data_IF_590348755097
#
_entry.id   IF_590348755097
#
_cell.length_a   1.000
_cell.length_b   1.000
_cell.length_c   1.000
_cell.angle_alpha   90.00
_cell.angle_beta   90.00
_cell.angle_gamma   90.00
#
_symmetry.space_group_name_H-M   'P 1'
#
loop_
_entity.id
_entity.type
_entity.pdbx_description
1 polymer ?
#
# COMPACT_ATOMS: atom_id res chain seq x y z
N UNK A 1 25.90 2.69 13.91
CA UNK A 1 24.80 2.06 13.41
C UNK A 1 24.57 1.61 12.42
N UNK A 2 24.40 0.07 12.06
CA UNK A 2 24.47 -0.43 10.83
C UNK A 2 23.08 0.01 10.03
N UNK A 3 23.14 0.26 9.30
CA UNK A 3 21.74 0.50 8.76
C UNK A 3 20.82 -0.53 8.45
N UNK A 4 19.91 -0.50 8.74
CA UNK A 4 18.70 -1.57 8.66
C UNK A 4 18.77 -1.83 7.52
N UNK A 5 18.33 -3.53 6.66
CA UNK A 5 18.45 -3.98 5.53
C UNK A 5 17.29 -2.91 4.75
N UNK A 6 17.25 -3.30 3.64
CA UNK A 6 15.87 -2.58 2.87
C UNK A 6 15.42 -3.20 1.68
N UNK A 7 14.39 -4.08 1.84
CA UNK A 7 13.56 -4.86 0.86
C UNK A 7 13.34 -4.17 -0.28
N UNK A 8 13.38 -2.86 -0.54
CA UNK A 8 13.44 -1.62 -1.55
C UNK A 8 13.63 -0.42 -1.19
N UNK A 9 14.28 0.67 -2.39
CA UNK A 9 14.40 1.97 -1.99
C UNK A 9 14.39 2.72 -3.29
N UNK A 10 13.91 3.53 -3.97
CA UNK A 10 13.52 4.59 -4.71
C UNK A 10 14.61 5.67 -4.67
N UNK A 11 14.99 6.08 -5.49
CA UNK A 11 16.25 7.41 -5.26
C UNK A 11 16.39 8.40 -6.10
N UNK A 12 15.65 9.56 -6.06
CA UNK A 12 15.43 10.63 -7.20
C UNK A 12 13.91 10.19 -8.34
N UNK A 13 13.49 8.95 -7.92
CA UNK A 13 12.65 8.36 -9.07
C UNK A 13 11.51 8.99 -9.40
N UNK A 14 11.55 9.29 -10.89
CA UNK A 14 10.81 10.16 -11.81
C UNK A 14 10.34 9.76 -12.81
N UNK A 15 8.84 9.87 -13.37
CA UNK A 15 8.31 9.39 -14.35
C UNK A 15 6.93 10.70 -15.29
N UNK A 16 7.28 10.48 -16.06
CA UNK A 16 6.51 11.16 -16.77
C UNK A 16 5.57 10.87 -17.64
N UNK A 17 4.27 11.60 -17.74
CA UNK A 17 3.18 10.97 -18.38
C UNK A 17 2.99 12.31 -19.22
N UNK A 18 1.87 12.53 -20.12
CA UNK A 18 1.17 13.49 -20.92
C UNK A 18 0.09 14.04 -19.80
N UNK A 19 0.57 15.25 -18.89
CA UNK A 19 -0.56 15.50 -18.14
C UNK A 19 -0.64 15.05 -16.61
N UNK A 20 0.84 14.75 -16.36
CA UNK A 20 1.05 13.72 -15.31
C UNK A 20 2.64 13.85 -15.11
N UNK A 21 3.09 14.16 -13.97
CA UNK A 21 4.53 13.70 -12.96
C UNK A 21 4.54 13.36 -11.73
N UNK A 22 4.98 11.89 -12.11
CA UNK A 22 5.37 11.46 -10.55
C UNK A 22 7.09 11.73 -10.26
N UNK A 23 7.11 12.40 -9.04
CA UNK A 23 8.12 12.46 -8.43
C UNK A 23 8.99 13.67 -8.45
N UNK A 24 10.27 14.43 -8.57
CA UNK A 24 11.67 13.19 -8.23
C UNK A 24 11.20 12.69 -6.49
N UNK A 25 10.93 11.27 -6.18
CA UNK A 25 10.91 10.85 -5.24
C UNK A 25 11.76 10.23 -4.29
N UNK A 26 11.83 9.54 -2.90
CA UNK A 26 12.55 8.82 -2.61
C UNK A 26 11.98 8.16 -1.61
N UNK A 27 11.93 7.00 -1.52
CA UNK A 27 10.79 6.16 -0.45
C UNK A 27 11.78 4.64 -0.16
N UNK A 28 12.16 4.40 0.99
CA UNK A 28 12.64 3.01 1.56
C UNK A 28 11.40 2.16 1.95
N UNK A 29 11.54 1.08 1.74
CA UNK A 29 11.28 0.13 2.28
C UNK A 29 12.00 -0.80 3.16
N UNK A 30 11.57 -0.41 4.57
CA UNK A 30 12.82 -1.87 5.85
C UNK A 30 12.40 -3.06 5.14
N UNK A 31 13.12 -3.75 5.32
CA UNK A 31 13.08 -5.24 5.67
C UNK A 31 11.91 -5.69 7.07
N UNK A 32 11.49 -6.64 6.50
CA UNK A 32 10.49 -7.03 8.06
C UNK A 32 9.42 -6.11 8.20
N UNK A 33 9.13 -4.94 7.85
CA UNK A 33 7.66 -4.09 7.90
C UNK A 33 6.79 -3.95 6.83
N UNK A 34 5.61 -3.48 7.51
CA UNK A 34 4.54 -3.08 6.56
C UNK A 34 4.63 -1.80 6.11
N UNK A 35 4.92 -1.54 5.12
CA UNK A 35 4.79 -0.09 4.27
C UNK A 35 3.18 0.08 3.29
N UNK A 36 3.00 1.44 4.41
CA UNK A 36 1.37 1.61 3.64
C UNK A 36 1.42 3.03 2.67
N UNK A 37 1.05 2.66 1.61
CA UNK A 37 1.43 3.92 1.02
C UNK A 37 -0.62 4.52 0.59
N UNK A 38 -0.42 5.57 0.61
CA UNK A 38 -1.90 6.46 1.06
C UNK A 38 -1.70 7.55 -0.18
N UNK A 39 -3.17 7.54 -0.95
CA UNK A 39 -2.77 8.66 -1.61
C UNK A 39 -4.15 8.84 -2.27
N UNK A 40 -4.94 10.08 -2.99
CA UNK A 40 -6.38 9.74 -3.33
C UNK A 40 -6.08 8.83 -4.56
N UNK A 41 -6.71 9.03 -5.59
CA UNK A 41 -7.14 8.34 -6.78
C UNK A 41 -6.43 9.33 -7.85
N UNK A 42 -5.47 8.71 -8.92
CA UNK A 42 -5.24 9.87 -9.11
C UNK A 42 -3.67 10.54 -8.83
N UNK A 43 -3.16 10.00 -7.52
CA UNK A 43 -1.80 10.52 -6.57
C UNK A 43 -0.81 9.83 -7.41
N UNK A 44 -0.74 8.62 -8.18
CA UNK A 44 0.27 7.53 -8.81
C UNK A 44 0.79 6.42 -8.01
N UNK A 45 -0.42 5.90 -7.11
CA UNK A 45 0.56 5.00 -5.83
C UNK A 45 0.45 3.85 -7.52
N UNK A 46 -0.26 3.78 -8.08
CA UNK A 46 -0.01 2.08 -9.19
C UNK A 46 1.21 2.52 -10.11
N UNK A 47 1.60 3.83 -10.21
CA UNK A 47 2.78 4.37 -11.10
C UNK A 47 3.99 3.89 -10.65
N UNK A 48 4.21 4.80 -9.03
CA UNK A 48 5.38 3.87 -8.35
C UNK A 48 5.31 2.80 -7.98
N UNK A 49 4.27 1.77 -7.85
CA UNK A 49 4.04 0.40 -7.72
C UNK A 49 4.52 -0.52 -8.99
N UNK A 50 4.18 0.29 -10.13
CA UNK A 50 5.14 -0.40 -11.63
C UNK A 50 6.58 -0.27 -11.58
N UNK A 51 6.76 1.14 -10.79
CA UNK A 51 8.43 1.36 -10.92
C UNK A 51 9.40 1.04 -10.69
N UNK A 52 8.45 0.24 -9.31
CA UNK A 52 9.49 -0.08 -7.97
C UNK A 52 9.56 -1.93 -8.68
N UNK A 53 8.40 -2.46 -9.34
CA UNK A 53 8.55 -3.91 -9.50
C UNK A 53 8.96 -3.92 -10.96
N UNK A 54 9.32 -3.11 -11.91
CA UNK A 54 9.96 -2.94 -13.26
C UNK A 54 9.44 -3.45 -14.22
N UNK A 55 7.80 -3.30 -13.61
CA UNK A 55 6.66 -3.02 -14.44
C UNK A 55 6.90 -1.94 -16.19
N UNK A 56 7.23 -0.97 -15.18
CA UNK A 56 7.64 0.58 -15.98
C UNK A 56 8.79 0.74 -15.32
N UNK A 57 9.71 1.05 -16.59
CA UNK A 57 10.95 2.01 -16.25
C UNK A 57 10.56 3.79 -15.93
N UNK A 58 11.44 4.26 -14.71
CA UNK A 58 11.90 5.70 -14.44
C UNK A 58 12.41 6.28 -15.51
N UNK A 59 11.98 7.45 -15.83
CA UNK A 59 12.82 8.79 -16.70
C UNK A 59 13.92 9.06 -16.04
N UNK A 60 13.92 9.01 -14.36
CA UNK A 60 15.22 9.35 -14.02
C UNK A 60 15.40 8.61 -12.20
N UNK A 61 16.25 8.84 -12.38
CA UNK A 61 16.69 8.02 -10.39
C UNK A 61 16.59 6.36 -10.76
N UNK A 62 17.09 6.08 -9.51
CA UNK A 62 17.16 4.44 -9.52
C UNK A 62 16.04 3.62 -8.53
N UNK A 63 15.65 2.07 -8.91
CA UNK A 63 15.60 1.35 -8.09
C UNK A 63 15.75 -0.01 -7.51
N UNK A 64 16.14 0.15 -6.09
CA UNK A 64 16.91 -0.57 -5.75
C UNK A 64 15.60 -1.99 -5.21
N UNK A 65 15.64 -3.55 -5.28
CA UNK A 65 14.80 -4.27 -5.08
C UNK A 65 15.86 -5.71 -4.60
N UNK A 66 15.42 -5.74 -3.32
CA UNK A 66 15.93 -7.07 -2.74
C UNK A 66 17.54 -7.04 -2.55
N UNK A 67 17.94 -5.77 -2.44
CA UNK A 67 19.59 -5.39 -2.80
C UNK A 67 20.26 -5.91 -4.60
N UNK A 68 19.06 -5.35 -5.16
CA UNK A 68 19.28 -5.54 -6.66
C UNK A 68 18.86 -4.87 -7.82
N UNK A 69 18.43 -4.50 -9.11
CA UNK A 69 17.73 -4.11 -9.84
C UNK A 69 16.52 -4.57 -10.04
N UNK A 70 15.09 -3.55 -10.22
CA UNK A 70 14.27 -4.72 -11.00
C UNK A 70 14.10 -5.33 -12.06
N UNK A 71 14.92 -5.20 -12.85
CA UNK A 71 15.24 -5.62 -14.60
C UNK A 71 16.27 -6.75 -14.47
N UNK A 72 16.49 -7.27 -12.92
CA UNK A 72 17.31 -8.90 -13.18
C UNK A 72 16.05 -9.62 -12.67
N UNK A 73 15.78 -10.69 -13.78
CA UNK A 73 14.71 -11.58 -13.52
C UNK A 73 14.41 -12.64 -12.66
N UNK A 74 15.74 -12.72 -11.68
CA UNK A 74 16.02 -13.28 -10.35
C UNK A 74 15.44 -12.66 -9.40
N UNK A 75 15.34 -11.18 -9.42
CA UNK A 75 15.01 -10.82 -8.72
C UNK A 75 13.35 -10.14 -8.00
N UNK A 76 13.01 -10.35 -9.55
CA UNK A 76 11.59 -10.30 -10.07
C UNK A 76 10.86 -11.60 -9.48
N UNK A 77 11.68 -12.93 -10.07
CA UNK A 77 11.10 -14.26 -9.17
C UNK A 77 10.64 -14.38 -7.45
N UNK A 78 11.40 -13.14 -6.84
CA UNK A 78 11.27 -13.58 -5.59
C UNK A 78 10.67 -12.03 -4.56
N UNK A 79 9.63 -11.51 -6.06
CA UNK A 79 8.69 -10.18 -5.52
C UNK A 79 7.28 -10.93 -5.57
N UNK A 80 6.25 -11.16 -4.58
CA UNK A 80 4.98 -11.18 -5.25
C UNK A 80 4.05 -9.75 -5.76
N UNK A 81 3.33 -9.98 -6.56
CA UNK A 81 2.65 -8.33 -6.95
C UNK A 81 1.21 -9.02 -7.03
N UNK A 82 0.28 -8.20 -6.69
CA UNK A 82 -0.73 -7.91 -7.08
C UNK A 82 -1.44 -6.97 -7.25
N UNK A 83 -1.83 -6.48 -8.61
CA UNK A 83 -2.53 -5.36 -9.10
C UNK A 83 -3.84 -5.33 -9.10
N UNK A 84 -5.25 -4.25 -8.84
CA UNK A 84 -6.00 -3.78 -9.10
C UNK A 84 -6.78 -4.64 -10.04
N UNK A 85 -5.82 -4.69 -11.11
CA UNK A 85 -6.74 -5.37 -12.44
C UNK A 85 -6.23 -6.59 -12.98
N UNK A 86 -5.79 -7.00 -12.15
CA UNK A 86 -4.82 -8.03 -11.85
C UNK A 86 -6.03 -9.62 -12.02
N UNK A 87 -6.27 -9.51 -13.11
CA UNK A 87 -7.69 -10.78 -13.13
C UNK A 87 -6.97 -12.22 -14.09
N UNK A 88 -7.11 -13.09 -13.71
CA UNK A 88 -7.46 -14.42 -14.19
C UNK A 88 -8.14 -14.53 -15.14
N UNK A 89 -7.85 -15.53 -16.34
CA UNK A 89 -9.57 -15.79 -17.06
C UNK A 89 -10.48 -16.48 -16.39
N UNK A 90 -11.85 -15.97 -16.64
CA UNK A 90 -12.66 -15.95 -15.93
C UNK A 90 -13.20 -17.65 -16.15
N UNK A 91 -12.76 -18.35 -16.81
CA UNK A 91 -12.98 -19.66 -17.30
C UNK A 91 -12.41 -21.01 -16.30
N UNK A 92 -11.00 -20.32 -16.14
CA UNK A 92 -10.10 -21.04 -15.02
C UNK A 92 -10.84 -21.43 -13.98
N UNK A 93 -10.19 -22.45 -13.33
CA UNK A 93 -10.39 -22.86 -11.86
C UNK A 93 -9.07 -22.26 -11.00
N UNK A 94 -9.21 -22.27 -9.65
CA UNK A 94 -8.13 -21.63 -8.65
C UNK A 94 -6.80 -23.23 -8.98
N UNK A 95 -6.96 -24.26 -9.26
CA UNK A 95 -6.53 -25.58 -9.61
C UNK A 95 -5.63 -25.40 -10.98
N UNK A 96 -6.54 -24.46 -11.92
CA UNK A 96 -5.83 -24.64 -13.20
C UNK A 96 -4.45 -23.16 -13.14
N UNK A 97 -5.11 -22.32 -12.24
CA UNK A 97 -4.21 -20.92 -12.01
C UNK A 97 -3.22 -21.76 -11.72
N UNK A 98 -2.96 -22.20 -10.61
CA UNK A 98 -1.83 -23.10 -9.79
C UNK A 98 -0.87 -23.95 -10.96
N UNK A 99 -1.72 -24.75 -11.79
CA UNK A 99 -0.68 -25.32 -12.99
C UNK A 99 -0.24 -24.14 -13.63
N UNK A 100 -0.97 -23.26 -14.16
CA UNK A 100 -0.04 -22.57 -15.02
C UNK A 100 0.82 -21.53 -14.23
N UNK A 101 0.96 -21.13 -13.54
CA UNK A 101 1.75 -20.64 -12.49
C UNK A 101 3.15 -21.29 -11.78
N UNK A 102 2.91 -22.61 -12.00
CA UNK A 102 3.88 -23.59 -12.12
C UNK A 102 5.02 -23.98 -13.10
N UNK A 103 4.06 -23.50 -14.34
CA UNK A 103 4.57 -23.33 -15.60
C UNK A 103 5.96 -22.25 -15.68
N UNK A 104 4.88 -21.03 -15.22
CA UNK A 104 5.93 -19.75 -15.21
C UNK A 104 6.87 -19.58 -13.92
N UNK A 105 7.05 -19.84 -12.97
CA UNK A 105 7.85 -20.15 -12.07
C UNK A 105 8.71 -21.17 -11.38
N UNK A 106 8.81 -22.29 -12.39
CA UNK A 106 9.33 -23.43 -12.17
C UNK A 106 8.93 -24.31 -10.91
N UNK A 107 10.74 -24.48 -10.44
CA UNK A 107 10.56 -24.80 -9.03
C UNK A 107 10.70 -23.64 -7.83
N UNK A 108 10.11 -22.61 -7.99
CA UNK A 108 10.13 -21.42 -7.33
C UNK A 108 8.59 -21.69 -7.06
N UNK A 109 7.99 -22.63 -7.73
CA UNK A 109 6.15 -22.56 -7.07
C UNK A 109 6.45 -23.67 -6.48
N UNK A 110 5.86 -23.19 -5.05
CA UNK A 110 5.56 -24.38 -4.17
C UNK A 110 4.04 -24.70 -4.54
N UNK A 111 3.78 -25.79 -4.89
CA UNK A 111 2.32 -26.18 -4.87
C UNK A 111 1.54 -26.95 -3.90
N UNK A 112 2.36 -27.53 -2.82
CA UNK A 112 1.98 -27.66 -1.56
C UNK A 112 1.45 -26.65 -1.27
N UNK A 113 2.37 -25.62 -0.92
CA UNK A 113 1.70 -24.10 -0.04
C UNK A 113 0.80 -23.64 -0.67
N UNK A 114 0.75 -24.04 -2.36
CA UNK A 114 -0.09 -23.30 -2.92
C UNK A 114 -1.47 -23.71 -2.58
N UNK A 115 -1.86 -25.49 -2.55
CA UNK A 115 -2.63 -26.08 -2.19
C UNK A 115 -3.51 -25.71 -0.71
N UNK A 116 -2.72 -25.65 0.24
CA UNK A 116 -2.88 -24.67 1.51
C UNK A 116 -3.15 -23.79 1.45
N UNK A 117 -3.26 -22.52 0.93
CA UNK A 117 -3.31 -21.29 0.79
C UNK A 117 -4.91 -21.58 0.33
N UNK A 118 -5.10 -22.36 -0.51
CA UNK A 118 -6.93 -22.18 -1.37
C UNK A 118 -7.48 -22.88 -0.20
N UNK A 119 -6.99 -23.98 0.71
CA UNK A 119 -8.10 -24.15 1.94
C UNK A 119 -8.31 -23.59 2.95
N UNK A 120 -6.93 -22.65 3.25
CA UNK A 120 -6.98 -21.58 4.18
C UNK A 120 -7.75 -20.34 4.11
N UNK A 121 -7.63 -20.45 2.87
CA UNK A 121 -8.44 -19.43 2.53
C UNK A 121 -10.08 -19.58 1.76
N UNK A 122 -10.37 -20.91 1.96
CA UNK A 122 -11.63 -21.42 1.83
C UNK A 122 -11.91 -21.26 -0.18
N UNK A 123 -11.14 -21.26 -0.57
CA UNK A 123 -11.52 -21.19 -2.16
C UNK A 123 -11.80 -22.67 -3.05
N UNK A 124 -12.57 -22.58 -3.41
CA UNK A 124 -13.12 -23.80 -4.21
C UNK A 124 -12.25 -24.35 -5.44
N UNK A 125 -11.08 -25.30 -5.21
CA UNK A 125 -10.34 -25.66 -6.17
C UNK A 125 -10.71 -25.90 -7.47
N UNK A 126 -11.75 -26.08 -7.78
CA UNK A 126 -12.83 -26.56 -9.15
C UNK A 126 -13.85 -26.02 -9.83
N UNK A 127 -14.24 -24.71 -9.07
CA UNK A 127 -15.13 -23.56 -9.16
C UNK A 127 -14.53 -22.62 -10.23
N UNK A 128 -15.47 -21.98 -12.11
CA UNK A 128 -14.43 -21.01 -11.88
C UNK A 128 -14.28 -19.73 -11.48
N UNK A 129 -13.58 -18.99 -12.32
CA UNK A 129 -13.41 -17.88 -11.26
C UNK A 129 -14.46 -16.60 -11.51
N UNK A 130 -15.13 -17.43 -12.62
CA UNK A 130 -16.22 -16.46 -12.64
C UNK A 130 -17.41 -16.55 -11.43
N UNK A 131 -17.50 -17.71 -11.08
CA UNK A 131 -18.33 -17.87 -9.78
C UNK A 131 -18.29 -17.57 -8.22
N UNK A 132 -16.48 -17.09 -8.86
CA UNK A 132 -16.03 -16.30 -7.21
C UNK A 132 -16.72 -14.91 -6.93
N UNK A 133 -16.67 -14.72 -5.57
CA UNK A 133 -16.99 -13.46 -5.48
C UNK A 133 -15.72 -12.32 -5.53
N UNK A 134 -15.68 -11.13 -5.61
CA UNK A 134 -14.00 -10.30 -5.28
C UNK A 134 -13.51 -10.97 -4.39
N UNK A 135 -13.91 -10.78 -3.27
CA UNK A 135 -13.01 -11.53 -1.93
C UNK A 135 -12.32 -12.65 -2.44
N UNK A 136 -13.31 -13.47 -2.66
CA UNK A 136 -12.78 -14.96 -3.04
C UNK A 136 -11.30 -14.90 -4.33
N UNK A 137 -11.60 -14.15 -5.18
CA UNK A 137 -10.46 -13.80 -6.23
C UNK A 137 -9.49 -13.09 -5.76
N UNK A 138 -9.88 -11.86 -5.02
CA UNK A 138 -8.40 -11.27 -4.50
C UNK A 138 -7.71 -12.37 -3.42
N UNK A 139 -8.44 -13.12 -2.74
CA UNK A 139 -7.85 -14.42 -1.79
C UNK A 139 -6.94 -15.18 -3.43
N UNK A 140 -7.81 -15.75 -4.38
CA UNK A 140 -6.89 -16.18 -4.77
C UNK A 140 -5.64 -15.54 -5.53
N UNK A 141 -5.40 -14.40 -5.91
CA UNK A 141 -4.42 -13.62 -6.22
C UNK A 141 -3.60 -13.33 -5.43
N UNK A 142 -3.92 -13.23 -4.19
CA UNK A 142 -3.02 -13.00 -3.02
C UNK A 142 -2.46 -14.61 -2.82
N UNK A 143 -3.06 -15.98 -2.88
CA UNK A 143 -2.53 -17.06 -3.21
C UNK A 143 -1.58 -17.15 -3.91
N UNK A 144 -1.93 -16.73 -4.94
CA UNK A 144 -1.00 -16.91 -6.00
C UNK A 144 0.34 -16.19 -5.87
N UNK A 145 0.19 -15.05 -5.39
CA UNK A 145 1.27 -14.28 -5.14
C UNK A 145 2.19 -14.83 -3.64
N UNK A 146 1.84 -15.81 -3.12
CA UNK A 146 2.46 -16.05 -1.70
C UNK A 146 2.91 -17.41 -2.36
N UNK A 147 2.44 -18.29 -2.91
CA UNK A 147 2.87 -19.53 -3.20
C UNK A 147 3.98 -19.86 -3.43
N UNK A 148 4.95 -18.78 -4.73
CA UNK A 148 6.62 -18.91 -4.81
C UNK A 148 7.59 -18.09 -4.07
N UNK A 149 7.10 -17.82 -2.37
CA UNK A 149 7.71 -17.44 -1.14
C UNK A 149 8.46 -16.45 -1.41
N UNK A 150 7.72 -15.01 -1.85
CA UNK A 150 8.22 -14.20 -2.40
C UNK A 150 8.99 -13.32 -0.75
N UNK A 151 9.82 -12.69 -1.24
CA UNK A 151 10.76 -11.96 0.08
C UNK A 151 9.82 -9.97 0.19
N UNK A 152 9.18 -9.89 -0.45
CA UNK A 152 8.27 -8.72 -1.06
C UNK A 152 7.09 -8.95 -1.40
N UNK A 153 6.59 -8.79 -1.06
CA UNK A 153 4.60 -8.34 -1.37
C UNK A 153 4.16 -7.02 -1.50
N UNK A 154 3.96 -6.91 -2.75
CA UNK A 154 3.44 -4.97 -3.33
C UNK A 154 2.08 -5.68 -3.38
N UNK A 155 1.17 -4.50 -3.12
CA UNK A 155 -0.37 -5.04 -3.08
C UNK A 155 -0.73 -3.87 -3.31
N UNK A 156 -1.40 -3.10 -4.92
CA UNK A 156 -2.36 -2.49 -4.99
C UNK A 156 -3.99 -2.24 -4.78
N UNK A 157 -4.05 -1.97 -4.14
CA UNK A 157 -5.65 -1.47 -3.52
C UNK A 157 -6.62 -2.78 -3.21
N UNK A 158 -5.61 -4.10 -2.92
CA UNK A 158 -6.34 -5.44 -2.25
C UNK A 158 -7.22 -5.43 -1.20
N UNK A 159 -7.42 -4.34 -0.48
CA UNK A 159 -8.64 -4.08 -0.05
C UNK A 159 -10.26 -3.46 -0.13
N UNK A 160 -9.76 -2.62 -1.44
CA UNK A 160 -11.03 -1.63 -1.91
C UNK A 160 -11.92 -2.84 -2.30
N UNK A 161 -13.37 -2.23 -2.29
CA UNK A 161 -14.32 -2.87 -2.76
C UNK A 161 -14.82 -4.31 -2.01
N UNK A 162 -14.25 -4.29 -0.99
CA UNK A 162 -13.94 -6.19 -0.31
C UNK A 162 -15.22 -5.36 0.75
N UNK A 163 -15.98 -6.54 1.22
CA UNK A 163 -17.01 -6.46 2.55
C UNK A 163 -16.05 -6.37 3.48
N UNK A 164 -16.68 -6.31 4.72
CA UNK A 164 -15.70 -5.84 6.05
C UNK A 164 -15.08 -7.02 6.49
N UNK A 165 -15.85 -7.99 6.22
CA UNK A 165 -15.28 -9.43 6.41
C UNK A 165 -14.05 -10.45 5.71
N UNK A 166 -14.43 -10.08 4.63
CA UNK A 166 -13.50 -10.47 3.52
C UNK A 166 -12.22 -9.41 3.48
N UNK A 167 -12.30 -8.28 3.95
CA UNK A 167 -11.12 -7.19 3.96
C UNK A 167 -9.76 -7.29 5.69
N UNK A 168 -10.97 -7.94 6.56
CA UNK A 168 -10.56 -8.19 7.75
C UNK A 168 -9.47 -9.43 7.51
N UNK A 169 -10.00 -10.65 6.67
CA UNK A 169 -9.30 -11.37 6.28
C UNK A 169 -8.04 -11.19 5.35
N UNK A 170 -8.03 -10.49 4.98
CA UNK A 170 -6.92 -10.16 3.85
C UNK A 170 -6.09 -9.59 4.51
N UNK A 171 -6.13 -9.03 6.27
CA UNK A 171 -5.29 -7.76 6.68
C UNK A 171 -4.55 -9.02 7.48
N UNK A 172 -5.60 -10.15 8.05
CA UNK A 172 -5.04 -11.30 9.17
C UNK A 172 -3.99 -12.05 8.45
N UNK A 173 -3.83 -12.57 6.83
CA UNK A 173 -3.07 -12.82 6.15
C UNK A 173 -1.94 -12.43 5.67
N UNK A 174 -2.12 -10.58 5.57
CA UNK A 174 -0.45 -9.49 5.72
C UNK A 174 0.11 -9.87 7.19
N UNK A 175 -0.69 -9.88 8.07
CA UNK A 175 -0.21 -9.77 9.32
C UNK A 175 0.94 -11.57 9.81
N UNK A 176 0.18 -12.14 9.22
CA UNK A 176 0.32 -13.40 9.33
C UNK A 176 2.15 -13.59 8.06
N UNK A 177 1.51 -13.36 7.11
CA UNK A 177 2.65 -12.94 6.42
C UNK A 177 3.92 -12.45 6.80
N UNK A 178 4.09 -11.53 7.84
CA UNK A 178 5.16 -11.06 8.13
C UNK A 178 5.39 -10.95 9.43
N UNK A 179 5.07 -12.02 10.19
CA UNK A 179 5.80 -12.86 11.23
C UNK A 179 7.05 -13.48 10.81
N UNK A 180 7.39 -13.74 9.38
CA UNK A 180 8.87 -14.04 9.14
C UNK A 180 9.78 -12.48 8.99
N UNK A 181 10.85 -12.27 9.38
CA UNK A 181 11.18 -10.76 9.46
C UNK A 181 12.03 -10.62 8.40
N UNK A 182 12.18 -12.11 7.48
CA UNK A 182 12.63 -11.79 6.08
C UNK A 182 11.37 -11.43 4.72
N UNK A 183 10.49 -11.36 5.13
CA UNK A 183 9.39 -10.90 4.78
C UNK A 183 8.73 -9.32 4.81
N UNK A 184 8.98 -8.69 3.93
CA UNK A 184 8.03 -7.35 3.94
C UNK A 184 6.76 -6.78 3.18
N UNK A 185 6.07 -6.09 3.11
CA UNK A 185 5.14 -5.70 2.49
C UNK A 185 4.76 -4.10 2.03
N UNK A 186 4.41 -4.01 0.41
CA UNK A 186 4.33 -2.94 0.21
C UNK A 186 2.58 -2.36 0.10
N UNK A 187 1.89 -2.22 0.93
CA UNK A 187 0.51 -2.39 0.45
C UNK A 187 -0.24 -0.73 0.28
N UNK A 188 -0.55 -0.28 -1.07
CA UNK A 188 -1.12 0.81 -1.65
C UNK A 188 -2.60 0.67 -1.07
N UNK A 189 -2.74 1.76 -0.34
CA UNK A 189 -5.19 1.91 0.17
C UNK A 189 -5.38 3.61 -0.18
N UNK A 190 -6.26 3.36 -0.41
CA UNK A 190 -7.03 5.19 -0.19
C UNK A 190 -7.75 4.84 1.21
N UNK A 191 -8.05 3.40 1.77
CA UNK A 191 -8.71 3.12 3.12
C UNK A 191 -7.85 3.58 4.32
N UNK A 192 -7.74 4.79 4.82
CA UNK A 192 -6.47 4.65 6.06
C UNK A 192 -6.90 3.82 7.17
N UNK A 193 -8.05 3.40 7.62
CA UNK A 193 -8.37 2.67 8.67
C UNK A 193 -7.50 0.45 8.34
N UNK A 194 -7.70 0.81 7.31
CA UNK A 194 -6.89 -0.69 7.31
C UNK A 194 -5.14 -0.21 7.53
N UNK A 195 -4.46 0.68 6.72
CA UNK A 195 -2.92 0.65 7.51
C UNK A 195 -3.06 1.08 8.79
N UNK A 196 -4.31 1.76 9.36
CA UNK A 196 -3.81 2.46 10.78
C UNK A 196 -3.60 1.02 11.07
N UNK A 197 -4.35 -0.30 10.79
CA UNK A 197 -4.06 -1.68 11.61
C UNK A 197 -3.00 -2.37 11.81
N UNK A 198 -2.34 -2.32 10.40
CA UNK A 198 -1.33 -3.20 10.21
C UNK A 198 0.05 -2.65 10.15
N UNK A 199 -0.19 -1.20 9.45
CA UNK A 199 1.17 -0.75 8.73
C UNK A 199 2.11 -0.41 9.74
N UNK A 200 3.58 -0.23 9.69
CA UNK A 200 4.68 -0.30 10.60
C UNK A 200 5.15 1.58 9.70
N UNK A 201 4.93 1.74 8.86
CA UNK A 201 5.39 3.03 8.10
C UNK A 201 4.23 3.63 7.08
N UNK A 202 3.82 5.47 7.15
CA UNK A 202 3.06 5.72 5.96
C UNK A 202 3.33 6.73 5.24
N UNK A 203 3.52 6.07 4.13
CA UNK A 203 3.86 7.04 2.70
C UNK A 203 2.97 7.60 2.16
N UNK A 204 2.89 9.05 2.41
CA UNK A 204 1.96 9.62 1.99
C UNK A 204 2.37 10.47 0.25
N UNK A 205 1.55 10.20 -0.49
CA UNK A 205 1.25 10.14 -2.11
C UNK A 205 0.60 11.50 -2.41
N UNK A 206 0.83 12.37 -3.05
CA UNK A 206 -0.51 13.69 -2.94
C UNK A 206 0.46 14.22 -4.51
N UNK A 207 -0.38 14.19 -5.55
CA UNK A 207 -0.47 14.72 -7.24
C UNK A 207 1.05 14.30 -7.56
N UNK A 208 1.38 12.93 -7.41
CA UNK A 208 2.50 12.55 -7.66
C UNK A 208 3.99 12.97 -7.21
N UNK A 209 3.88 13.80 -5.91
CA UNK A 209 4.81 13.95 -5.06
C UNK A 209 4.79 13.08 -3.77
N UNK A 210 5.71 12.21 -2.90
CA UNK A 210 6.01 11.87 -1.98
C UNK A 210 6.00 13.01 -0.82
N UNK A 211 4.56 13.37 -0.01
CA UNK A 211 5.35 14.53 1.14
C UNK A 211 5.45 14.19 2.22
N UNK A 212 5.53 12.87 2.88
CA UNK A 212 6.30 11.80 3.90
C UNK A 212 6.07 10.40 3.74
N UNK A 213 7.03 10.02 4.41
CA UNK A 213 6.92 8.72 4.58
C UNK A 213 7.79 8.80 5.86
N UNK A 214 6.64 7.62 7.04
CA UNK A 214 6.86 8.21 8.81
C UNK A 214 6.46 6.82 9.22
N UNK A 215 7.03 6.79 10.08
CA UNK A 215 6.73 5.87 11.34
C UNK A 215 5.48 6.01 11.54
N UNK A 216 4.51 4.80 11.93
CA UNK A 216 3.20 5.57 12.24
C UNK A 216 2.88 5.81 13.51
N UNK A 217 3.54 5.32 14.54
CA UNK A 217 3.92 5.71 15.41
C UNK A 217 4.03 7.59 15.63
N UNK A 218 5.33 7.50 15.23
CA UNK A 218 5.62 9.10 15.29
C UNK A 218 4.22 9.74 14.72
N UNK A 219 3.97 9.13 13.64
CA UNK A 219 2.95 10.30 13.02
C UNK A 219 1.97 10.71 14.53
N UNK A 220 1.24 9.51 15.02
CA UNK A 220 0.34 9.34 16.01
C UNK A 220 0.49 10.40 16.92
N UNK A 221 2.11 10.77 17.67
CA UNK A 221 3.11 11.34 18.21
C UNK A 221 2.88 12.61 17.64
N UNK A 222 3.33 12.88 16.62
CA UNK A 222 3.45 14.31 16.04
C UNK A 222 2.26 14.85 15.87
N UNK A 223 1.30 14.73 15.51
CA UNK A 223 -0.15 14.92 14.95
C UNK A 223 -0.85 14.73 15.78
N UNK A 224 -1.49 15.59 15.64
CA UNK A 224 -3.16 15.72 16.41
C UNK A 224 -4.38 16.18 15.48
N UNK A 225 -5.77 15.72 15.44
CA UNK A 225 -6.79 16.78 14.77
C UNK A 225 -7.39 17.43 15.58
N UNK A 226 -7.34 18.46 15.69
CA UNK A 226 -7.88 19.71 15.90
C UNK A 226 -9.12 20.27 15.74
N UNK A 227 -10.07 20.30 16.41
CA UNK A 227 -11.75 20.41 15.98
C UNK A 227 -11.95 21.60 16.45
N UNK A 228 -11.53 22.87 15.37
CA UNK A 228 -12.52 24.45 16.43
C UNK A 228 -13.55 24.96 15.28
N UNK A 229 -13.88 25.83 15.50
CA UNK A 229 -14.55 26.73 14.61
C UNK A 229 -13.46 27.61 13.81
N UNK A 230 -13.71 28.52 12.75
CA UNK A 230 -12.98 29.31 12.01
C UNK A 230 -12.59 30.76 12.60
N UNK A 231 -13.53 30.89 14.01
CA UNK A 231 -12.47 32.03 14.52
C UNK A 231 -11.81 31.79 15.77
N UNK A 232 -11.78 30.37 15.74
CA UNK A 232 -10.66 29.88 17.01
C UNK A 232 -9.17 29.54 16.13
N UNK A 233 -9.30 29.60 14.92
CA UNK A 233 -8.35 29.07 13.85
C UNK A 233 -7.73 30.77 13.41
N UNK A 234 -8.63 31.43 13.39
CA UNK A 234 -7.67 32.94 13.36
C UNK A 234 -7.04 33.86 13.83
N UNK A 235 -7.15 33.04 15.45
CA UNK A 235 -6.90 33.36 16.57
C UNK A 235 -5.40 32.13 16.90
N UNK A 236 -5.19 31.72 16.10
CA UNK A 236 -3.84 30.58 16.26
C UNK A 236 -2.52 31.46 15.81
N UNK A 237 -1.54 31.10 16.24
CA UNK A 237 -0.39 31.20 16.19
C UNK A 237 0.02 31.16 14.24
N UNK A 238 0.26 31.99 13.75
CA UNK A 238 0.48 32.01 11.89
C UNK A 238 1.70 30.19 11.91
N UNK A 239 2.70 30.16 12.87
CA UNK A 239 3.89 29.02 12.41
C UNK A 239 3.09 27.80 13.35
N UNK A 240 1.76 27.81 13.54
CA UNK A 240 0.76 26.64 13.58
C UNK A 240 0.09 26.14 12.25
N UNK A 241 -0.31 26.87 12.20
CA UNK A 241 -1.20 26.65 10.47
C UNK A 241 0.28 26.17 9.22
N UNK A 242 1.24 26.85 9.44
CA UNK A 242 2.43 26.44 8.60
C UNK A 242 3.09 25.22 8.73
N UNK A 243 2.66 24.41 9.71
CA UNK A 243 3.03 23.04 10.05
C UNK A 243 2.34 22.32 9.37
N UNK A 244 0.81 22.92 9.06
CA UNK A 244 0.22 22.03 8.37
C UNK A 244 0.59 21.78 6.97
N UNK A 245 1.16 20.54 6.20
CA UNK A 245 1.21 20.36 4.92
C UNK A 245 0.36 20.60 4.22
N UNK A 246 0.47 21.17 2.97
CA UNK A 246 -0.92 21.89 1.82
C UNK A 246 -1.37 20.84 1.21
N UNK A 247 -1.34 19.25 1.86
CA UNK A 247 -2.62 18.13 1.68
C UNK A 247 -3.33 18.22 2.70
N UNK A 248 -3.11 18.94 4.19
CA UNK A 248 -4.18 18.50 4.95
C UNK A 248 -5.59 19.52 5.15
N UNK A 249 -5.27 20.20 3.84
CA UNK A 249 -6.44 21.08 3.27
C UNK A 249 -7.12 20.18 2.39
N UNK A 250 -6.92 19.73 1.63
CA UNK A 250 -7.49 18.74 0.17
C UNK A 250 -8.01 17.85 1.19
N UNK A 251 -7.69 17.16 2.21
CA UNK A 251 -8.78 16.09 3.12
C UNK A 251 -10.06 16.60 3.13
N UNK A 252 -10.11 17.95 3.30
CA UNK A 252 -11.37 18.97 3.98
C UNK A 252 -12.34 19.13 3.38
N UNK A 253 -11.93 19.13 2.19
CA UNK A 253 -12.98 19.77 1.22
C UNK A 253 -13.94 18.92 0.39
N UNK A 254 -13.96 17.57 0.59
CA UNK A 254 -13.91 16.86 -0.42
C UNK A 254 -15.25 15.81 0.59
N UNK A 255 -15.65 16.20 2.01
CA UNK A 255 -16.34 15.18 2.69
C UNK A 255 -17.94 15.94 3.44
N UNK A 256 -18.47 17.15 2.78
CA UNK A 256 -19.56 17.52 3.84
C UNK A 256 -20.36 18.94 3.07
N UNK A 257 -21.04 19.17 2.08
CA UNK A 257 -21.24 19.80 1.57
C UNK A 257 -23.16 19.88 1.52
N UNK A 258 -22.73 19.69 3.17
CA UNK A 258 -24.09 20.41 3.84
C UNK A 258 -24.46 20.76 5.24
N UNK A 259 -23.44 21.15 5.87
CA UNK A 259 -23.39 21.91 7.33
C UNK A 259 -22.90 23.05 7.79
N UNK A 260 -23.69 24.06 7.22
CA UNK A 260 -23.15 25.14 7.85
C UNK A 260 -22.75 26.05 9.00
N UNK A 261 -22.15 24.60 10.08
CA UNK A 261 -21.73 24.54 11.55
C UNK A 261 -20.31 23.77 11.84
N UNK A 262 -19.95 22.98 10.49
CA UNK A 262 -18.93 21.48 10.61
C UNK A 262 -17.40 22.31 11.42
N UNK A 263 -17.01 21.98 12.09
CA UNK A 263 -15.87 22.68 12.69
C UNK A 263 -14.92 22.40 11.94
N UNK A 264 -14.17 23.07 11.58
CA UNK A 264 -12.82 23.23 10.34
C UNK A 264 -11.43 21.87 11.31
N UNK A 265 -11.04 21.21 10.57
CA UNK A 265 -10.01 19.88 11.24
C UNK A 265 -8.83 20.06 10.69
N UNK A 266 -7.53 20.61 11.76
CA UNK A 266 -6.48 20.79 11.18
C UNK A 266 -5.34 19.86 12.19
N UNK A 267 -4.33 18.93 11.76
CA UNK A 267 -3.37 19.01 12.12
C UNK A 267 -2.56 19.39 13.27
N UNK A 268 -2.17 18.80 14.20
CA UNK A 268 -1.59 19.33 15.61
C UNK A 268 -0.78 18.73 16.12
N UNK A 269 0.22 19.32 16.72
CA UNK A 269 1.05 18.46 17.81
C UNK A 269 0.46 17.73 19.05
N UNK A 270 0.27 16.84 19.16
CA UNK A 270 -0.62 16.17 20.64
C UNK A 270 -0.54 17.22 22.16
N UNK A 271 0.92 18.09 22.15
CA UNK A 271 1.19 18.75 23.12
C UNK A 271 0.14 19.92 23.04
N UNK A 272 -0.70 20.23 22.26
CA UNK A 272 -1.48 21.74 21.59
C UNK A 272 -2.52 21.38 22.08
N UNK A 273 -3.54 20.00 22.23
CA UNK A 273 -4.64 19.61 22.23
C UNK A 273 -5.17 20.19 23.60
N UNK A 274 -4.43 20.57 24.71
CA UNK A 274 -4.83 20.76 26.21
C UNK A 274 -5.46 21.92 26.13
N UNK A 275 -4.73 23.23 25.50
CA UNK A 275 -5.10 24.61 25.37
C UNK A 275 -7.23 24.87 24.51
N UNK A 276 -7.55 23.75 24.36
CA UNK A 276 -9.03 24.18 23.05
C UNK A 276 -9.92 23.50 24.14
N UNK A 277 -9.70 22.92 25.27
CA UNK A 277 -10.64 22.06 25.77
C UNK A 277 -11.94 22.74 26.72
#
# INVERSE_FOLDING_TARGET
MMAEPLAAALHGVAKHYHGFTLGPLNLEIPAGSIVGLIGENGAGKTTLLKLLTGVNRPDAGTVELLSATPDDAAVRAKIGVVFEDAYFYESLTPAQVGASLRGIFGPAWDVGYFAALLEQFHLPPKKSIKELSRGMRMKLNLASALAHRPGLLVLDEATSGLDPAARSEILDILLDFIQDERHSVLLSSHITTDLEQIADTIAYLHHGQLLFAKNKDDLMEEYGILRCSQQDLDRLPPQWIAATPPAAKAWYTRGSASCAHCPVWYAMPPALMTLCA
#
